data_IF_701088652686
#
_entry.id   IF_701088652686
#
_cell.length_a   1.000
_cell.length_b   1.000
_cell.length_c   1.000
_cell.angle_alpha   90.00
_cell.angle_beta   90.00
_cell.angle_gamma   90.00
#
_symmetry.space_group_name_H-M   'P 1'
#
loop_
_entity.id
_entity.type
_entity.pdbx_description
1 polymer ?
#
# COMPACT_ATOMS: atom_id res chain seq x y z
N UNK A 1 -51.79 30.59 -44.92
CA UNK A 1 -50.71 30.01 -44.34
C UNK A 1 -50.30 30.41 -42.98
N UNK A 2 -50.62 29.22 -42.29
CA UNK A 2 -50.97 30.12 -40.78
C UNK A 2 -49.14 29.96 -40.32
N UNK A 3 -49.18 31.20 -39.57
CA UNK A 3 -48.05 31.34 -38.34
C UNK A 3 -48.26 30.53 -37.39
N UNK A 4 -47.33 30.05 -36.83
CA UNK A 4 -47.40 29.16 -35.85
C UNK A 4 -46.29 29.46 -34.09
N UNK A 5 -47.20 30.65 -33.81
CA UNK A 5 -46.02 31.11 -32.63
C UNK A 5 -45.81 30.07 -31.65
N UNK A 6 -44.28 30.37 -31.32
CA UNK A 6 -43.68 29.79 -29.63
C UNK A 6 -42.54 30.42 -29.45
N UNK A 7 -43.17 31.16 -27.81
CA UNK A 7 -42.80 31.18 -26.69
C UNK A 7 -41.20 31.34 -26.38
N UNK A 8 -41.10 33.07 -26.14
CA UNK A 8 -39.90 33.05 -25.13
C UNK A 8 -40.56 33.26 -23.72
N UNK A 9 -39.85 32.97 -23.06
CA UNK A 9 -38.51 32.99 -22.53
C UNK A 9 -38.23 31.86 -21.16
N UNK A 10 -36.88 31.49 -21.18
CA UNK A 10 -36.60 31.75 -19.69
C UNK A 10 -35.11 31.49 -19.39
N UNK A 11 -34.45 32.52 -18.98
CA UNK A 11 -32.90 32.92 -18.18
C UNK A 11 -32.72 32.05 -16.98
N UNK A 12 -32.07 31.22 -17.16
CA UNK A 12 -31.65 30.27 -16.03
C UNK A 12 -29.81 30.01 -15.64
N UNK A 13 -29.68 31.21 -15.68
CA UNK A 13 -28.04 31.46 -15.06
C UNK A 13 -28.05 30.13 -13.61
N UNK A 14 -27.90 29.60 -14.23
CA UNK A 14 -26.60 28.20 -13.37
C UNK A 14 -25.03 28.46 -14.06
N UNK A 15 -24.84 28.87 -13.07
CA UNK A 15 -22.80 28.94 -13.59
C UNK A 15 -22.28 27.36 -13.64
N UNK A 16 -22.69 26.77 -14.60
CA UNK A 16 -21.63 25.60 -15.24
C UNK A 16 -20.08 26.16 -14.17
N UNK A 17 -20.27 25.18 -13.61
CA UNK A 17 -19.20 25.22 -12.24
C UNK A 17 -18.29 24.15 -12.81
N UNK A 18 -17.18 24.63 -13.38
CA UNK A 18 -15.95 24.39 -14.59
C UNK A 18 -15.35 23.63 -13.66
N UNK A 19 -15.50 22.15 -13.57
CA UNK A 19 -14.76 21.29 -13.38
C UNK A 19 -14.91 20.81 -14.80
N UNK A 20 -13.72 20.68 -15.77
CA UNK A 20 -14.10 19.85 -16.95
C UNK A 20 -13.41 18.26 -16.16
N UNK A 21 -14.96 17.74 -17.16
CA UNK A 21 -14.91 16.55 -17.17
C UNK A 21 -13.78 15.76 -18.07
N UNK A 22 -12.54 15.61 -16.85
CA UNK A 22 -11.67 15.02 -17.96
C UNK A 22 -12.24 13.31 -17.95
N UNK A 23 -12.81 12.92 -19.49
CA UNK A 23 -13.16 12.08 -19.96
C UNK A 23 -11.92 10.95 -19.46
N UNK A 24 -11.67 9.92 -19.08
CA UNK A 24 -10.89 9.00 -18.64
C UNK A 24 -11.06 7.83 -19.66
N UNK A 25 -9.70 9.21 -20.74
CA UNK A 25 -8.74 7.88 -21.47
C UNK A 25 -7.89 8.71 -21.48
N UNK A 26 -6.53 7.94 -20.93
CA UNK A 26 -5.66 8.47 -20.35
C UNK A 26 -4.76 9.44 -21.15
N UNK A 27 -4.77 10.53 -21.46
CA UNK A 27 -4.33 11.58 -22.47
C UNK A 27 -2.42 11.20 -21.49
N UNK A 28 -1.59 11.09 -22.22
CA UNK A 28 0.02 11.45 -21.65
C UNK A 28 0.23 12.83 -20.96
N UNK A 29 0.23 13.41 -19.98
CA UNK A 29 0.56 14.47 -19.68
C UNK A 29 2.50 14.57 -20.02
N UNK A 30 2.90 13.90 -21.09
CA UNK A 30 4.30 13.89 -21.06
C UNK A 30 4.96 14.99 -21.46
N UNK A 31 4.29 16.03 -22.30
CA UNK A 31 4.65 17.41 -22.85
C UNK A 31 3.95 18.38 -22.01
N UNK A 32 3.28 18.71 -21.16
CA UNK A 32 2.87 19.98 -20.51
C UNK A 32 2.93 20.11 -19.85
N UNK A 33 3.29 21.66 -19.49
CA UNK A 33 3.96 22.53 -18.86
C UNK A 33 2.66 22.73 -17.66
N UNK A 34 2.65 22.23 -16.26
CA UNK A 34 1.33 22.43 -15.69
C UNK A 34 1.79 22.98 -14.30
N UNK A 35 1.09 23.76 -13.71
CA UNK A 35 1.21 24.47 -12.35
C UNK A 35 0.31 24.26 -11.68
N UNK A 36 0.67 22.70 -10.70
CA UNK A 36 0.04 22.25 -10.33
C UNK A 36 -0.32 23.39 -8.50
N UNK A 37 -1.36 22.89 -7.56
CA UNK A 37 -1.39 23.90 -6.53
C UNK A 37 -1.44 23.04 -5.56
N UNK A 38 -1.04 21.85 -5.77
CA UNK A 38 -1.25 20.98 -4.68
C UNK A 38 -0.27 19.73 -5.01
N UNK A 39 0.64 18.95 -4.35
CA UNK A 39 2.07 18.04 -5.16
C UNK A 39 1.51 16.49 -3.89
N UNK A 40 1.18 15.45 -4.18
CA UNK A 40 1.00 14.38 -3.57
C UNK A 40 2.34 13.29 -3.63
N UNK A 41 3.17 13.16 -2.83
CA UNK A 41 4.27 12.08 -3.28
C UNK A 41 4.03 10.79 -2.31
N UNK A 42 3.77 9.57 -3.28
CA UNK A 42 3.54 8.86 -3.69
C UNK A 42 4.56 7.66 -3.61
N UNK A 43 5.67 8.41 -2.41
CA UNK A 43 7.03 7.26 -2.46
C UNK A 43 6.96 6.21 -1.81
N UNK A 44 5.88 6.27 -1.35
CA UNK A 44 5.65 4.17 -0.55
C UNK A 44 6.13 4.72 0.87
N UNK A 45 6.61 3.47 1.75
CA UNK A 45 6.97 3.64 3.24
C UNK A 45 7.96 2.84 3.42
N UNK A 46 8.31 2.87 4.79
CA UNK A 46 10.04 2.31 5.25
C UNK A 46 9.00 1.03 6.51
N UNK A 47 9.55 0.12 6.70
CA UNK A 47 9.08 -1.01 7.81
C UNK A 47 10.00 -0.70 9.10
N UNK A 48 9.74 -0.10 9.93
CA UNK A 48 10.71 0.08 11.58
C UNK A 48 10.13 -0.27 12.80
N UNK A 49 10.67 -0.93 13.65
CA UNK A 49 10.58 -1.58 14.65
C UNK A 49 11.49 -0.90 15.67
N UNK A 50 11.13 0.14 16.59
CA UNK A 50 11.93 0.85 17.45
C UNK A 50 11.66 0.65 18.84
N UNK A 51 10.75 -0.25 18.55
CA UNK A 51 10.99 -1.39 19.84
C UNK A 51 12.05 -2.73 20.19
N UNK A 52 12.51 -2.77 19.01
CA UNK A 52 13.72 -3.65 18.66
C UNK A 52 15.45 -2.93 19.19
N UNK A 53 14.80 -2.08 19.52
CA UNK A 53 16.23 -1.24 19.68
C UNK A 53 17.17 -2.37 20.71
N UNK A 54 18.21 -1.85 21.14
CA UNK A 54 19.47 -3.04 21.32
C UNK A 54 19.67 -3.27 23.38
N UNK A 55 18.21 -1.81 23.73
CA UNK A 55 18.06 -1.62 25.39
C UNK A 55 17.37 -2.77 25.57
N UNK A 56 16.49 -3.30 25.03
CA UNK A 56 15.12 -4.39 24.76
C UNK A 56 15.85 -5.70 24.40
N UNK A 57 16.90 -5.97 23.75
CA UNK A 57 17.22 -7.08 23.29
C UNK A 57 17.95 -7.86 24.97
N UNK A 58 17.98 -9.35 25.02
CA UNK A 58 18.12 -10.08 26.27
C UNK A 58 19.78 -9.97 26.10
N UNK A 59 20.02 -10.43 24.81
CA UNK A 59 21.96 -10.76 25.05
C UNK A 59 22.43 -9.08 24.33
N UNK A 60 22.08 -8.06 24.30
CA UNK A 60 22.76 -6.67 24.08
C UNK A 60 22.46 -7.44 22.65
N UNK A 61 22.64 -7.93 21.68
CA UNK A 61 22.17 -7.92 20.20
C UNK A 61 20.90 -7.18 19.78
N UNK A 62 20.87 -5.96 18.44
CA UNK A 62 19.75 -5.77 18.12
C UNK A 62 18.90 -7.36 17.54
N UNK A 63 17.62 -7.07 17.83
CA UNK A 63 16.83 -8.05 17.09
C UNK A 63 16.99 -8.28 15.28
N UNK A 64 16.90 -8.83 14.80
CA UNK A 64 16.85 -9.39 13.06
C UNK A 64 15.62 -8.37 12.99
N UNK A 65 15.90 -7.83 11.37
CA UNK A 65 14.66 -6.45 11.11
C UNK A 65 13.94 -7.66 10.27
N UNK A 66 12.21 -7.29 9.70
CA UNK A 66 11.73 -7.78 8.40
C UNK A 66 12.10 -8.26 7.26
N UNK A 67 13.22 -7.29 6.91
CA UNK A 67 14.08 -7.17 5.59
C UNK A 67 15.56 -8.17 6.18
N UNK A 68 15.26 -8.30 6.90
CA UNK A 68 16.78 -10.02 6.85
C UNK A 68 16.61 -11.02 7.18
N UNK A 69 14.65 -11.27 7.62
CA UNK A 69 14.70 -12.63 7.67
C UNK A 69 14.73 -13.45 6.29
N UNK A 70 15.70 -14.51 6.69
CA UNK A 70 16.39 -15.20 5.36
C UNK A 70 15.44 -16.80 5.66
N UNK A 71 15.07 -17.31 6.54
CA UNK A 71 13.82 -18.54 6.09
C UNK A 71 13.03 -18.38 5.61
N UNK A 72 12.41 -18.38 4.69
CA UNK A 72 11.30 -18.17 3.78
C UNK A 72 10.21 -16.62 3.99
N UNK A 73 11.86 -15.67 4.51
CA UNK A 73 11.55 -14.66 4.75
C UNK A 73 10.22 -14.22 5.78
N UNK A 74 10.71 -14.91 6.94
CA UNK A 74 9.85 -15.22 7.95
C UNK A 74 10.23 -15.00 9.64
N UNK A 75 11.60 -15.13 9.45
CA UNK A 75 12.43 -15.23 10.50
C UNK A 75 13.56 -15.26 10.04
N UNK A 76 14.47 -14.73 10.43
CA UNK A 76 16.39 -15.33 10.63
C UNK A 76 16.61 -16.48 11.20
N UNK A 77 17.73 -17.20 10.83
CA UNK A 77 17.99 -18.31 11.07
C UNK A 77 18.55 -18.65 12.63
N UNK A 78 19.63 -17.65 12.66
CA UNK A 78 20.47 -17.19 13.96
C UNK A 78 19.23 -16.94 15.09
N UNK A 79 18.12 -16.34 14.75
CA UNK A 79 16.93 -16.17 16.15
C UNK A 79 16.03 -16.34 15.52
N UNK A 80 15.28 -17.50 15.65
CA UNK A 80 14.19 -18.12 15.23
C UNK A 80 12.79 -18.00 16.01
N UNK A 81 13.29 -17.20 17.44
CA UNK A 81 12.49 -16.40 18.62
C UNK A 81 11.69 -15.32 17.93
N UNK A 82 11.74 -14.38 16.85
CA UNK A 82 10.92 -13.85 16.33
C UNK A 82 10.66 -14.24 14.93
N UNK A 83 9.42 -14.01 14.71
CA UNK A 83 8.64 -14.13 13.46
C UNK A 83 8.25 -12.62 12.69
N UNK A 84 8.19 -12.55 11.63
CA UNK A 84 7.67 -11.52 11.11
C UNK A 84 6.61 -11.65 9.81
N UNK A 85 5.50 -11.87 10.61
CA UNK A 85 4.10 -12.04 9.55
C UNK A 85 3.52 -10.86 8.93
N UNK A 86 3.41 -11.27 8.28
CA UNK A 86 2.24 -10.33 7.22
C UNK A 86 3.50 -8.96 6.37
N UNK A 87 4.74 -9.04 6.46
CA UNK A 87 5.72 -8.21 5.71
C UNK A 87 6.35 -8.38 4.64
N UNK A 88 5.89 -9.64 4.16
CA UNK A 88 5.96 -10.20 3.02
C UNK A 88 4.97 -9.59 1.77
N UNK A 89 5.36 -9.29 0.97
CA UNK A 89 4.16 -8.33 0.05
C UNK A 89 4.42 -9.62 -1.11
N UNK A 90 3.11 -10.10 -1.66
CA UNK A 90 2.70 -11.17 -2.42
C UNK A 90 2.88 -10.65 -3.91
N UNK A 91 3.35 -10.88 -5.19
CA UNK A 91 3.20 -10.39 -6.62
C UNK A 91 2.24 -10.46 -6.82
N UNK A 92 0.74 -11.82 -6.69
CA UNK A 92 -0.12 -12.24 -6.72
C UNK A 92 -0.36 -12.64 -5.53
N UNK A 93 -2.15 -12.43 -5.40
CA UNK A 93 -2.57 -12.79 -4.03
C UNK A 93 -2.98 -11.44 -2.57
N UNK A 94 -3.32 -11.95 -2.10
CA UNK A 94 -3.77 -11.15 -1.03
C UNK A 94 -2.74 -11.16 0.42
N UNK A 95 -2.76 -10.25 1.05
CA UNK A 95 -1.37 -10.65 2.67
C UNK A 95 -2.58 -11.61 3.49
N UNK A 96 -3.96 -11.68 3.77
CA UNK A 96 -4.46 -12.09 4.78
C UNK A 96 -3.81 -13.85 4.45
N UNK A 97 -4.18 -14.19 3.54
CA UNK A 97 -4.07 -15.47 3.47
C UNK A 97 -2.39 -16.20 3.29
N UNK A 98 -1.64 -14.85 3.16
CA UNK A 98 -0.09 -14.76 2.99
C UNK A 98 0.46 -15.13 4.49
N UNK A 99 -0.30 -14.12 5.07
CA UNK A 99 0.08 -14.13 6.60
C UNK A 99 -0.66 -15.58 7.49
N UNK A 100 -1.89 -16.17 7.14
CA UNK A 100 -1.98 -16.84 7.62
C UNK A 100 -0.92 -18.21 7.72
N UNK A 101 -0.97 -18.53 5.99
CA UNK A 101 0.42 -19.53 6.29
C UNK A 101 1.59 -19.28 6.87
N UNK A 102 2.29 -17.99 6.76
CA UNK A 102 3.32 -17.94 7.47
C UNK A 102 3.72 -18.05 8.89
N UNK A 103 2.04 -17.90 9.62
CA UNK A 103 2.06 -17.56 11.36
C UNK A 103 2.49 -19.77 11.34
N UNK A 104 1.14 -20.23 10.25
CA UNK A 104 1.06 -21.81 10.85
C UNK A 104 2.57 -22.31 10.42
N UNK A 105 3.30 -21.77 9.78
CA UNK A 105 4.86 -22.66 9.27
C UNK A 105 5.65 -21.99 10.24
N UNK A 106 5.61 -21.23 11.09
CA UNK A 106 6.42 -20.28 12.01
C UNK A 106 5.90 -21.07 13.42
N UNK A 107 4.69 -20.92 13.39
CA UNK A 107 4.63 -22.11 14.78
C UNK A 107 5.24 -22.89 14.38
N UNK A 108 4.67 -24.25 14.02
CA UNK A 108 5.25 -25.22 13.62
C UNK A 108 6.53 -25.72 13.47
N UNK A 109 7.15 -24.43 13.18
CA UNK A 109 8.74 -24.64 13.34
C UNK A 109 9.25 -24.42 14.99
N UNK A 110 8.85 -23.02 15.69
CA UNK A 110 8.65 -23.45 17.27
C UNK A 110 8.30 -24.50 17.77
N UNK A 111 7.51 -25.42 17.47
CA UNK A 111 7.06 -26.83 17.88
C UNK A 111 7.77 -27.95 17.83
N UNK A 112 8.32 -27.89 16.77
CA UNK A 112 8.56 -28.69 16.20
C UNK A 112 10.29 -28.62 15.37
N UNK A 113 10.99 -28.08 15.80
CA UNK A 113 12.65 -27.26 15.35
C UNK A 113 13.07 -28.57 14.59
N UNK A 114 13.24 -30.02 14.64
CA UNK A 114 14.36 -30.43 13.95
C UNK A 114 13.74 -30.68 12.42
N UNK A 115 12.03 -30.15 12.03
CA UNK A 115 11.77 -30.19 10.79
C UNK A 115 12.26 -28.97 9.50
N UNK A 116 13.24 -28.15 10.49
CA UNK A 116 14.20 -27.35 9.19
C UNK A 116 15.51 -26.84 9.57
#
# INVERSE_FOLDING_TARGET
MADNGGLSPLHSGVPSTGRPRVRRGSRSLKNEVIKPDVVVFCTGYRQEFPFFAKQNSPAGKPYALANEADVRGIWHHDDPTIGFIGYLRPNLGAIPPLAEAQAQLWVVHLLVPEMY
#
